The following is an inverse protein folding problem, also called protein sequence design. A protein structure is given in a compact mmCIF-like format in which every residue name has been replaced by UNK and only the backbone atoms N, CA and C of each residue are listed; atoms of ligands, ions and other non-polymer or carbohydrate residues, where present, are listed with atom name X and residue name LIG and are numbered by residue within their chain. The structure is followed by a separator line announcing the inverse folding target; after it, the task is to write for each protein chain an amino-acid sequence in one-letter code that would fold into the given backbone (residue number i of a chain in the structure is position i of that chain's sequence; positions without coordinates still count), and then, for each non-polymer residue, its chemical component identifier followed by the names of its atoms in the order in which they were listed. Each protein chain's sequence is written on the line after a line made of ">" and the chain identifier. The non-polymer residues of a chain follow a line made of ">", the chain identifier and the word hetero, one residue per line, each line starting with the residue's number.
data_IF_403892249747
#
_entry.id   IF_403892249747
#
_cell.length_a   1.000
_cell.length_b   1.000
_cell.length_c   1.000
_cell.angle_alpha   90.00
_cell.angle_beta   90.00
_cell.angle_gamma   90.00
#
_symmetry.space_group_name_H-M   'P 1'
#
loop_
_entity.id
_entity.type
_entity.pdbx_description
1 polymer ?
#
# COMPACT_ATOMS: atom_id res chain seq x y z
N UNK A 1 23.34 -46.49 -23.80
CA UNK A 1 23.65 -45.84 -25.01
C UNK A 1 24.76 -44.91 -24.88
N UNK A 2 25.49 -45.08 -25.93
CA UNK A 2 26.86 -44.72 -26.39
C UNK A 2 26.02 -43.41 -27.08
N UNK A 3 27.09 -42.47 -26.88
CA UNK A 3 27.27 -41.07 -27.68
C UNK A 3 26.67 -40.79 -28.69
N UNK A 4 27.17 -41.64 -30.15
CA UNK A 4 27.08 -42.39 -31.07
C UNK A 4 25.69 -42.28 -31.34
N UNK A 5 24.87 -42.83 -30.46
CA UNK A 5 23.08 -43.26 -30.40
C UNK A 5 22.96 -42.15 -30.07
N UNK A 6 22.81 -41.14 -29.29
CA UNK A 6 22.30 -39.82 -29.01
C UNK A 6 22.50 -38.85 -29.92
N UNK A 7 23.74 -38.94 -30.97
CA UNK A 7 23.78 -38.10 -32.09
C UNK A 7 23.05 -39.39 -33.25
N UNK A 8 22.73 -40.09 -33.44
CA UNK A 8 21.78 -40.28 -34.40
C UNK A 8 20.10 -40.04 -34.32
N UNK A 9 20.23 -40.13 -32.85
CA UNK A 9 18.65 -39.77 -32.46
C UNK A 9 18.47 -38.35 -32.68
N UNK A 10 19.54 -37.42 -32.79
CA UNK A 10 19.60 -35.90 -32.91
C UNK A 10 18.99 -35.40 -34.69
N UNK A 11 20.14 -36.49 -35.55
CA UNK A 11 19.99 -36.18 -36.72
C UNK A 11 18.81 -36.81 -37.50
N UNK A 12 18.36 -37.64 -36.62
CA UNK A 12 16.92 -37.88 -37.48
C UNK A 12 15.80 -37.08 -37.01
N UNK A 13 15.83 -36.10 -35.62
CA UNK A 13 15.41 -34.70 -35.48
C UNK A 13 14.98 -33.85 -36.17
N UNK A 14 16.51 -33.89 -36.68
CA UNK A 14 17.28 -32.70 -37.54
C UNK A 14 16.40 -32.86 -38.74
N UNK A 15 16.10 -34.21 -39.77
CA UNK A 15 15.54 -34.46 -40.47
C UNK A 15 14.12 -34.55 -40.65
N UNK A 16 13.31 -33.98 -39.78
CA UNK A 16 12.00 -33.99 -39.54
C UNK A 16 11.20 -33.24 -40.59
N UNK A 17 10.21 -33.72 -41.58
CA UNK A 17 9.79 -31.99 -42.66
C UNK A 17 9.29 -31.08 -42.03
N UNK A 18 8.91 -31.03 -40.66
CA UNK A 18 8.55 -29.98 -39.78
C UNK A 18 9.41 -28.92 -39.61
N UNK A 19 10.32 -29.40 -39.68
CA UNK A 19 11.73 -28.36 -39.81
C UNK A 19 11.77 -27.80 -40.90
N UNK A 20 11.58 -28.05 -42.06
CA UNK A 20 11.95 -27.04 -43.33
C UNK A 20 11.12 -26.23 -43.64
N UNK A 21 11.63 -25.02 -42.71
CA UNK A 21 11.02 -23.62 -42.88
C UNK A 21 11.36 -23.32 -44.10
N UNK A 22 10.59 -22.70 -45.40
CA UNK A 22 10.76 -22.38 -46.40
C UNK A 22 11.22 -20.83 -46.17
N UNK A 23 12.07 -20.08 -47.20
CA UNK A 23 12.94 -19.21 -47.10
C UNK A 23 11.55 -17.53 -46.80
N UNK A 24 10.45 -18.10 -47.37
CA UNK A 24 9.49 -16.54 -46.99
C UNK A 24 9.01 -16.77 -45.25
N UNK A 25 8.71 -18.32 -44.70
CA UNK A 25 8.90 -18.69 -42.96
C UNK A 25 10.33 -17.77 -42.29
N UNK A 26 11.20 -17.87 -42.95
CA UNK A 26 12.34 -17.22 -42.68
C UNK A 26 12.55 -15.58 -42.37
N UNK A 27 11.84 -14.80 -43.05
CA UNK A 27 11.68 -13.72 -43.39
C UNK A 27 10.58 -13.23 -42.35
N UNK A 28 9.95 -14.09 -41.77
CA UNK A 28 9.68 -13.52 -40.27
C UNK A 28 9.97 -13.48 -39.14
N UNK A 29 11.28 -14.18 -39.30
CA UNK A 29 12.27 -13.59 -38.22
C UNK A 29 13.56 -12.44 -38.66
N UNK A 30 13.22 -12.16 -39.79
CA UNK A 30 14.41 -11.17 -40.40
C UNK A 30 13.76 -10.02 -39.94
N UNK A 31 14.91 -9.17 -38.88
CA UNK A 31 13.64 -7.85 -38.16
C UNK A 31 14.07 -6.94 -39.43
N UNK A 32 12.80 -6.22 -39.75
CA UNK A 32 12.79 -4.89 -41.26
C UNK A 32 13.66 -4.18 -40.20
N UNK A 33 14.33 -3.46 -41.47
CA UNK A 33 15.28 -2.34 -41.46
C UNK A 33 15.15 -1.41 -40.78
N UNK A 34 13.89 -1.26 -40.75
CA UNK A 34 12.95 0.24 -39.78
C UNK A 34 13.15 0.13 -37.95
N UNK A 35 13.27 -1.50 -38.07
CA UNK A 35 13.67 -1.67 -36.64
C UNK A 35 15.05 -1.69 -35.68
N UNK A 36 15.67 -2.05 -36.97
CA UNK A 36 17.59 -1.67 -36.93
C UNK A 36 17.66 -0.24 -36.86
N UNK A 37 16.78 0.35 -36.88
CA UNK A 37 17.18 1.89 -37.27
C UNK A 37 17.21 2.56 -35.79
N UNK A 38 16.67 1.78 -35.13
CA UNK A 38 16.62 1.80 -33.25
C UNK A 38 17.84 2.02 -33.10
N UNK A 39 18.60 3.28 -33.62
CA UNK A 39 19.77 3.30 -32.37
C UNK A 39 20.71 2.57 -32.23
N UNK A 40 22.02 1.85 -32.38
CA UNK A 40 23.04 1.70 -31.20
C UNK A 40 22.81 1.93 -30.19
N UNK A 41 22.11 1.83 -29.32
CA UNK A 41 22.60 2.24 -27.88
C UNK A 41 23.79 2.15 -27.72
N UNK A 42 24.74 3.46 -27.89
CA UNK A 42 26.19 3.28 -27.51
C UNK A 42 26.29 2.05 -26.23
N UNK A 43 27.17 1.32 -26.61
CA UNK A 43 27.01 0.08 -25.07
C UNK A 43 27.93 0.78 -24.76
N UNK A 44 26.88 0.49 -22.89
CA UNK A 44 27.38 0.96 -21.68
C UNK A 44 28.64 1.04 -21.25
N UNK A 45 29.88 1.08 -21.86
CA UNK A 45 31.45 1.04 -21.59
C UNK A 45 31.49 0.37 -20.31
N UNK A 46 30.66 0.69 -19.58
CA UNK A 46 31.36 -0.41 -18.25
C UNK A 46 29.37 -0.65 -17.46
N UNK A 47 29.35 -2.25 -17.44
CA UNK A 47 28.20 -3.00 -16.93
C UNK A 47 28.97 -3.10 -15.66
N UNK A 48 28.12 -2.32 -14.56
CA UNK A 48 28.46 -2.51 -13.02
C UNK A 48 28.00 -4.15 -12.47
N UNK A 49 29.30 -4.60 -12.06
CA UNK A 49 29.59 -5.70 -11.65
C UNK A 49 29.59 -6.00 -9.99
N UNK A 50 28.48 -6.70 -9.46
CA UNK A 50 29.09 -6.73 -7.87
C UNK A 50 30.27 -7.64 -7.56
N UNK A 51 31.84 -6.69 -6.95
CA UNK A 51 32.56 -7.03 -6.43
C UNK A 51 32.60 -7.52 -5.04
N UNK A 52 33.36 -8.73 -4.33
CA UNK A 52 33.59 -9.01 -2.84
C UNK A 52 34.14 -7.34 -2.02
N UNK A 53 33.68 -7.25 -1.06
CA UNK A 53 33.76 -5.68 0.07
C UNK A 53 34.94 -6.63 0.62
N UNK A 54 36.32 -6.17 0.61
CA UNK A 54 37.11 -6.54 1.46
C UNK A 54 37.02 -5.82 3.10
N UNK A 55 36.54 -4.47 2.92
CA UNK A 55 36.13 -3.96 4.29
C UNK A 55 35.23 -3.89 5.30
N UNK A 56 34.50 -5.66 4.69
CA UNK A 56 32.99 -5.50 5.29
C UNK A 56 33.38 -5.84 6.33
N UNK A 57 33.95 -5.96 7.20
CA UNK A 57 33.93 -6.33 8.59
C UNK A 57 33.35 -4.67 9.78
N UNK A 58 33.69 -3.50 8.53
CA UNK A 58 33.27 -2.46 9.36
C UNK A 58 31.65 -2.17 9.41
N UNK A 59 31.16 -2.76 8.40
CA UNK A 59 29.77 -2.14 7.86
C UNK A 59 28.79 -3.43 8.20
N UNK A 60 29.04 -4.54 8.92
CA UNK A 60 28.64 -5.93 9.00
C UNK A 60 27.42 -5.58 10.53
N UNK A 61 28.44 -4.66 10.86
CA UNK A 61 27.59 -4.28 12.78
C UNK A 61 26.18 -3.76 12.46
N UNK A 62 26.73 -2.39 11.68
CA UNK A 62 25.51 -1.36 10.88
C UNK A 62 24.31 -1.88 10.47
N UNK A 63 24.59 -3.06 9.57
CA UNK A 63 23.52 -3.74 9.28
C UNK A 63 21.95 -4.80 10.28
N UNK A 64 23.38 -5.44 11.11
CA UNK A 64 22.55 -5.72 11.86
C UNK A 64 21.89 -5.08 12.99
N UNK A 65 22.49 -4.07 13.15
CA UNK A 65 21.23 -3.10 13.91
C UNK A 65 20.24 -2.54 13.03
N UNK A 66 20.37 -2.29 11.90
CA UNK A 66 19.27 -2.00 10.66
C UNK A 66 18.15 -2.69 11.07
N UNK A 67 18.52 -4.01 10.81
CA UNK A 67 17.77 -5.22 10.90
C UNK A 67 16.94 -5.42 12.13
N UNK A 68 17.93 -5.31 13.06
CA UNK A 68 17.00 -5.00 14.64
C UNK A 68 15.92 -3.77 14.94
N UNK A 69 16.82 -2.40 14.73
CA UNK A 69 15.72 -1.29 14.58
C UNK A 69 14.86 -1.35 13.61
N UNK A 70 14.78 -2.09 12.50
CA UNK A 70 13.20 -2.41 11.65
C UNK A 70 12.17 -3.69 12.20
N UNK A 71 12.94 -4.27 13.10
CA UNK A 71 11.95 -5.04 13.83
C UNK A 71 10.90 -4.47 14.96
N UNK A 72 12.41 -3.69 15.65
CA UNK A 72 12.08 -2.88 16.66
C UNK A 72 10.69 -1.89 16.49
N UNK A 73 10.61 -1.79 14.99
CA UNK A 73 9.58 -0.38 14.52
C UNK A 73 10.28 1.20 14.52
N UNK A 74 11.85 0.81 14.95
CA UNK A 74 12.23 2.37 15.05
C UNK A 74 12.56 2.72 13.96
N UNK A 75 12.92 1.85 13.06
CA UNK A 75 13.10 2.24 11.62
C UNK A 75 11.87 1.91 10.97
N UNK A 76 11.36 2.66 9.82
CA UNK A 76 10.49 2.08 8.80
C UNK A 76 10.57 2.20 7.47
N UNK A 77 10.06 1.12 6.80
CA UNK A 77 10.12 1.58 5.14
C UNK A 77 9.18 2.62 4.14
N UNK A 78 10.22 3.56 3.71
CA UNK A 78 9.30 4.75 2.92
C UNK A 78 9.50 4.33 1.36
N UNK A 79 8.44 4.59 0.55
CA UNK A 79 8.38 4.79 -0.97
C UNK A 79 9.52 5.77 -1.26
N UNK A 80 9.77 5.25 -2.58
CA UNK A 80 10.90 6.29 -3.35
C UNK A 80 10.15 7.71 -3.48
N UNK A 81 10.25 8.86 -2.97
CA UNK A 81 9.87 9.89 -3.50
C UNK A 81 10.50 10.84 -4.77
N UNK A 82 11.61 10.55 -5.03
CA UNK A 82 12.56 11.35 -6.30
C UNK A 82 13.95 10.87 -5.62
N UNK A 83 14.65 12.12 -6.94
CA UNK A 83 16.23 11.76 -6.60
C UNK A 83 16.84 12.20 -5.25
N UNK A 84 16.26 13.18 -4.72
CA UNK A 84 16.74 14.03 -3.55
C UNK A 84 16.21 13.13 -2.42
N UNK A 85 15.86 11.72 -2.04
CA UNK A 85 15.56 10.86 -1.16
C UNK A 85 16.68 10.34 -1.31
N UNK A 86 17.58 10.38 -2.48
CA UNK A 86 19.01 9.53 -2.56
C UNK A 86 20.26 10.32 -1.52
N UNK A 87 20.59 9.53 -0.95
CA UNK A 87 21.59 10.91 0.42
C UNK A 87 22.85 9.69 1.02
N UNK A 88 24.06 9.97 0.63
CA UNK A 88 24.80 9.16 1.11
C UNK A 88 24.68 8.96 2.79
N UNK A 89 25.32 7.75 3.11
CA UNK A 89 24.87 7.55 4.49
C UNK A 89 23.49 6.43 5.14
N UNK A 90 22.98 6.61 3.83
CA UNK A 90 21.51 6.27 4.08
C UNK A 90 21.33 4.90 4.02
N UNK A 91 20.62 3.90 4.23
CA UNK A 91 20.03 2.02 4.01
C UNK A 91 18.67 2.45 3.18
N UNK A 92 19.09 1.53 2.00
CA UNK A 92 18.18 1.16 1.06
C UNK A 92 17.04 -0.17 0.95
N UNK A 93 16.54 -0.81 0.76
CA UNK A 93 15.83 -1.69 0.19
C UNK A 93 16.07 -2.27 -1.34
N UNK A 94 16.63 -2.98 -1.83
CA UNK A 94 17.22 -3.51 -3.15
C UNK A 94 16.60 -4.98 -3.90
N UNK A 95 15.18 -5.71 -4.51
CA UNK A 95 15.05 -6.65 -4.70
C UNK A 95 15.10 -7.45 -3.04
N UNK A 96 15.18 -7.12 -2.68
CA UNK A 96 14.72 -7.30 -1.14
C UNK A 96 16.14 -7.52 -0.08
N UNK A 97 17.01 -6.97 -0.52
CA UNK A 97 18.47 -6.77 0.20
C UNK A 97 18.68 -5.24 0.87
N UNK A 98 19.35 -6.03 1.57
CA UNK A 98 19.46 -4.21 2.24
C UNK A 98 20.93 -3.91 1.86
N UNK A 99 20.85 -2.48 1.52
CA UNK A 99 22.03 -2.13 1.17
C UNK A 99 22.63 -0.43 1.66
N UNK A 100 23.89 -0.32 1.74
CA UNK A 100 23.90 1.29 2.11
C UNK A 100 24.74 1.60 1.13
N UNK A 101 24.65 3.20 1.09
CA UNK A 101 25.15 4.27 0.64
C UNK A 101 26.16 4.49 1.02
N UNK A 102 27.94 3.95 0.61
CA UNK A 102 28.63 4.82 1.14
C UNK A 102 29.19 6.00 0.94
N UNK A 103 28.94 6.64 -0.51
CA UNK A 103 29.80 7.40 -1.10
C UNK A 103 29.29 7.52 -2.58
N UNK A 104 28.69 9.14 -2.84
CA UNK A 104 28.41 9.65 -4.16
C UNK A 104 29.55 10.63 -4.39
N UNK A 105 30.29 9.50 -6.12
CA UNK A 105 31.09 9.71 -6.74
C UNK A 105 30.97 10.41 -7.78
N UNK A 106 31.15 11.96 -8.15
CA UNK A 106 31.54 12.76 -9.32
C UNK A 106 29.89 13.00 -10.20
N UNK A 107 29.23 13.51 -8.99
CA UNK A 107 28.20 14.19 -9.44
C UNK A 107 27.96 15.57 -10.30
N UNK A 108 27.24 15.59 -11.28
CA UNK A 108 27.68 16.77 -12.11
C UNK A 108 26.14 17.07 -12.62
N UNK A 109 25.49 17.80 -12.54
CA UNK A 109 24.39 17.98 -13.24
C UNK A 109 24.62 18.11 -14.90
N UNK A 110 23.77 17.78 -15.12
CA UNK A 110 24.01 17.27 -16.98
C UNK A 110 23.10 18.03 -17.90
N UNK A 111 23.62 19.31 -18.24
CA UNK A 111 23.24 20.23 -18.80
C UNK A 111 22.41 19.75 -20.18
N UNK A 112 22.98 18.79 -20.79
CA UNK A 112 22.00 17.94 -22.11
C UNK A 112 20.14 17.57 -21.47
N UNK A 113 20.03 17.07 -20.50
CA UNK A 113 18.78 16.19 -20.25
C UNK A 113 18.67 16.88 -19.11
N UNK A 114 18.12 17.83 -19.09
CA UNK A 114 16.78 19.05 -18.44
C UNK A 114 17.14 19.13 -16.91
N UNK A 115 19.08 18.93 -16.31
CA UNK A 115 18.89 19.48 -15.59
C UNK A 115 19.56 18.54 -14.41
N UNK A 116 18.93 17.07 -14.35
CA UNK A 116 19.33 15.83 -13.85
C UNK A 116 21.01 15.85 -13.00
N UNK A 117 20.89 15.00 -11.76
CA UNK A 117 22.03 14.60 -11.40
C UNK A 117 22.50 13.40 -12.22
N UNK A 118 23.82 13.41 -12.41
CA UNK A 118 24.86 12.14 -12.88
C UNK A 118 25.88 12.04 -12.23
N UNK A 119 25.68 10.54 -11.97
CA UNK A 119 27.51 10.55 -10.97
C UNK A 119 27.07 8.36 -10.86
N UNK A 120 28.29 8.52 -10.17
CA UNK A 120 28.74 6.94 -9.78
C UNK A 120 28.12 6.94 -8.17
N UNK A 121 27.69 5.76 -7.55
CA UNK A 121 27.31 5.46 -6.21
C UNK A 121 28.44 4.51 -6.06
N UNK A 122 28.68 4.76 -4.52
CA UNK A 122 29.15 2.91 -4.18
C UNK A 122 28.57 2.62 -3.12
N UNK A 123 27.83 1.30 -3.61
CA UNK A 123 26.42 0.88 -3.10
C UNK A 123 27.85 -0.74 -2.06
N UNK A 124 26.88 -0.94 -0.65
CA UNK A 124 27.99 -1.96 0.12
C UNK A 124 26.45 -2.68 0.34
N UNK A 125 26.08 -4.17 0.25
CA UNK A 125 25.36 -5.10 0.22
C UNK A 125 24.99 -5.50 1.49
N UNK A 126 24.05 -6.13 2.32
CA UNK A 126 24.67 -6.68 3.46
C UNK A 126 25.69 -8.32 3.17
N UNK A 127 25.31 -8.71 1.49
CA UNK A 127 25.97 -10.07 1.79
C UNK A 127 27.48 -10.23 1.58
N UNK A 128 27.64 -8.57 1.38
CA UNK A 128 29.54 -8.35 1.80
C UNK A 128 29.64 -8.20 0.37
N UNK A 129 29.02 -7.71 -0.60
CA UNK A 129 29.15 -7.52 -2.36
C UNK A 129 29.08 -6.06 -2.10
N UNK A 130 29.92 -5.14 -3.10
CA UNK A 130 29.88 -3.62 -3.40
C UNK A 130 29.58 -4.20 -4.84
N UNK A 131 29.02 -2.56 -5.35
CA UNK A 131 28.78 -2.31 -6.89
C UNK A 131 28.82 -0.84 -7.19
N UNK A 132 29.47 -0.48 -8.19
CA UNK A 132 29.51 0.65 -8.26
C UNK A 132 28.02 1.33 -9.28
N UNK A 133 27.40 1.27 -9.13
CA UNK A 133 25.70 1.75 -9.94
C UNK A 133 26.05 3.35 -10.07
N UNK A 134 25.64 3.43 -11.46
CA UNK A 134 25.02 4.96 -11.85
C UNK A 134 24.22 4.91 -10.95
N UNK A 135 23.77 6.23 -10.26
CA UNK A 135 23.23 7.26 -9.31
C UNK A 135 21.81 7.13 -10.13
N UNK A 136 21.43 7.00 -11.35
CA UNK A 136 20.13 6.60 -12.36
C UNK A 136 19.75 6.09 -11.86
N UNK A 137 20.87 4.89 -11.79
CA UNK A 137 20.12 3.30 -12.04
C UNK A 137 19.78 3.01 -10.58
N UNK A 138 20.52 3.50 -9.97
CA UNK A 138 19.83 3.03 -8.65
C UNK A 138 18.64 3.63 -8.13
N UNK A 139 18.42 5.28 -8.39
CA UNK A 139 16.74 5.99 -8.36
C UNK A 139 15.90 4.87 -9.42
N UNK A 140 16.22 4.46 -10.28
CA UNK A 140 15.23 3.53 -11.09
C UNK A 140 15.21 2.10 -10.57
N UNK A 141 16.28 1.19 -9.82
CA UNK A 141 15.81 0.61 -8.97
C UNK A 141 15.12 0.51 -7.51
N UNK A 142 15.73 1.52 -7.03
CA UNK A 142 14.43 1.70 -5.95
C UNK A 142 13.11 1.64 -6.37
N UNK A 143 12.78 3.14 -7.48
CA UNK A 143 11.33 2.97 -7.95
C UNK A 143 10.69 1.69 -8.51
N UNK A 144 11.31 1.14 -8.85
CA UNK A 144 10.77 -0.14 -9.24
C UNK A 144 10.10 -1.06 -8.19
N UNK A 145 11.26 -1.58 -7.11
CA UNK A 145 11.10 -2.71 -6.13
C UNK A 145 11.76 -2.39 -4.89
N UNK A 146 12.17 -1.21 -4.46
CA UNK A 146 13.28 -0.78 -3.61
C UNK A 146 12.29 0.18 -2.84
N UNK A 147 12.34 0.16 -1.35
CA UNK A 147 12.24 1.38 -0.11
C UNK A 147 13.70 1.99 0.21
N UNK A 148 13.37 2.95 0.45
CA UNK A 148 14.22 3.78 1.39
C UNK A 148 14.03 3.40 3.44
N UNK A 149 15.00 3.40 3.98
CA UNK A 149 15.02 2.98 5.09
C UNK A 149 14.87 4.12 5.75
N UNK A 150 14.00 5.13 6.98
CA UNK A 150 14.28 6.00 7.50
C UNK A 150 14.85 5.85 8.16
N UNK A 151 15.72 7.15 8.97
CA UNK A 151 16.73 6.90 10.14
C UNK A 151 15.63 6.58 11.91
N UNK A 152 16.53 6.05 12.08
CA UNK A 152 15.97 5.43 13.60
C UNK A 152 15.37 6.36 14.71
N UNK A 153 14.32 6.53 14.84
CA UNK A 153 13.70 7.40 15.66
C UNK A 153 13.83 7.16 16.95
N UNK A 154 15.57 7.37 17.60
CA UNK A 154 16.13 6.97 18.43
C UNK A 154 15.58 8.00 19.63
N UNK A 155 14.73 8.49 20.21
CA UNK A 155 14.69 9.49 21.33
C UNK A 155 13.46 9.07 21.81
N UNK A 156 12.68 7.81 22.09
CA UNK A 156 11.13 8.20 22.75
C UNK A 156 11.03 7.05 23.55
N UNK A 157 11.84 6.30 23.96
CA UNK A 157 11.89 5.70 25.35
C UNK A 157 10.96 6.41 26.78
N UNK A 158 11.55 7.24 27.16
CA UNK A 158 11.62 7.95 27.69
C UNK A 158 10.40 9.39 27.37
N UNK A 159 9.98 9.53 26.22
CA UNK A 159 8.71 9.90 25.49
C UNK A 159 7.62 9.36 25.34
N UNK A 160 7.81 8.43 25.25
CA UNK A 160 6.92 7.19 25.54
C UNK A 160 6.28 7.31 27.21
N UNK A 161 7.38 7.26 28.21
CA UNK A 161 6.68 7.59 29.08
C UNK A 161 6.43 8.63 29.62
N UNK A 162 6.64 9.71 28.90
CA UNK A 162 6.09 10.79 28.95
C UNK A 162 5.05 11.19 28.70
N UNK A 163 4.44 10.64 27.30
CA UNK A 163 3.38 11.04 26.38
C UNK A 163 2.11 10.46 26.97
N UNK A 164 2.28 9.11 27.70
CA UNK A 164 1.60 8.28 28.22
C UNK A 164 0.92 8.53 29.59
N UNK A 165 2.14 9.53 29.94
CA UNK A 165 1.61 10.50 31.50
C UNK A 165 1.83 11.72 31.52
N UNK A 166 1.15 12.44 30.25
CA UNK A 166 1.09 13.60 29.85
C UNK A 166 -0.70 13.45 29.73
N UNK A 167 -0.95 12.98 30.90
CA UNK A 167 -3.00 13.28 30.71
C UNK A 167 -2.83 14.47 31.59
N UNK A 168 -4.23 15.26 30.95
CA UNK A 168 -4.66 16.06 31.11
C UNK A 168 -5.87 15.83 32.43
N UNK A 169 -5.89 17.16 33.80
CA UNK A 169 -6.56 16.74 34.88
C UNK A 169 -7.94 16.44 34.09
N UNK A 170 -8.45 16.33 33.16
CA UNK A 170 -9.37 16.18 32.36
C UNK A 170 -9.74 14.92 31.77
N UNK A 171 -8.95 14.37 31.80
CA UNK A 171 -9.19 12.91 30.78
C UNK A 171 -9.78 11.54 31.62
N UNK A 172 -10.29 10.91 31.38
CA UNK A 172 -10.99 10.08 32.32
C UNK A 172 -10.24 8.32 31.74
N UNK A 173 -9.43 7.04 32.66
CA UNK A 173 -9.18 6.65 32.18
C UNK A 173 -10.10 5.37 31.88
N UNK A 174 -10.27 5.25 30.37
CA UNK A 174 -11.23 4.43 29.81
C UNK A 174 -10.83 2.72 29.58
N UNK A 175 -9.76 2.59 30.09
CA UNK A 175 -9.09 0.83 30.15
C UNK A 175 -7.93 0.46 29.79
N UNK A 176 -7.25 -0.66 29.59
CA UNK A 176 -6.11 -0.99 29.27
C UNK A 176 -6.25 -1.61 28.13
N UNK A 177 -4.76 -1.32 27.32
CA UNK A 177 -4.61 -2.38 25.97
C UNK A 177 -3.53 -3.36 26.63
N UNK A 178 -3.54 -4.30 25.81
CA UNK A 178 -2.67 -5.73 26.44
C UNK A 178 -2.26 -6.34 25.54
N UNK A 179 -1.01 -6.92 25.48
CA UNK A 179 -0.63 -8.09 24.92
C UNK A 179 -0.15 -9.61 25.71
N UNK A 180 -0.47 -10.59 25.55
CA UNK A 180 -0.11 -11.71 25.64
C UNK A 180 0.33 -12.58 25.39
N UNK A 181 1.09 -13.37 25.81
CA UNK A 181 1.77 -14.58 25.26
C UNK A 181 0.95 -15.87 25.55
N UNK A 182 1.29 -16.96 24.28
CA UNK A 182 0.29 -17.89 24.99
C UNK A 182 1.77 -18.81 25.75
N UNK A 183 1.04 -19.96 26.62
CA UNK A 183 2.31 -20.44 27.37
C UNK A 183 1.70 -21.92 26.79
N UNK A 184 0.71 -22.28 26.13
CA UNK A 184 0.63 -23.61 25.49
C UNK A 184 1.56 -24.48 24.76
N UNK A 185 1.38 -26.14 25.32
CA UNK A 185 2.21 -27.25 24.82
C UNK A 185 1.94 -27.44 23.53
N UNK A 186 1.01 -26.97 22.73
CA UNK A 186 0.02 -27.79 21.37
C UNK A 186 1.30 -27.61 20.16
N UNK A 187 2.00 -28.15 19.63
CA UNK A 187 2.71 -28.32 18.88
C UNK A 187 2.67 -27.24 17.55
N UNK A 188 1.32 -26.66 17.29
CA UNK A 188 0.42 -25.81 16.31
C UNK A 188 0.88 -24.18 17.15
N UNK A 189 0.79 -24.05 18.29
CA UNK A 189 0.77 -22.65 19.03
C UNK A 189 2.42 -22.27 19.48
N UNK A 190 3.08 -23.51 19.72
CA UNK A 190 4.12 -23.24 20.41
C UNK A 190 5.31 -23.04 18.92
N UNK A 191 4.66 -23.87 17.81
CA UNK A 191 5.85 -23.26 16.79
C UNK A 191 5.87 -22.26 16.15
N UNK A 192 4.51 -21.45 16.56
CA UNK A 192 4.45 -20.01 16.09
C UNK A 192 5.67 -19.01 17.09
N UNK A 193 6.95 -18.61 16.34
CA UNK A 193 7.33 -17.30 16.67
C UNK A 193 6.67 -16.28 16.84
N UNK A 194 6.72 -15.53 17.51
CA UNK A 194 6.27 -13.65 17.66
C UNK A 194 4.82 -13.86 17.23
N UNK A 195 4.22 -14.93 17.88
CA UNK A 195 2.64 -15.51 18.55
C UNK A 195 2.09 -14.63 19.30
N UNK A 196 1.50 -13.14 19.23
CA UNK A 196 0.96 -12.86 20.40
C UNK A 196 -0.64 -12.40 19.93
N UNK A 197 -1.63 -11.96 21.02
CA UNK A 197 -3.10 -11.93 21.33
C UNK A 197 -2.72 -10.59 21.43
N UNK A 198 -3.84 -9.71 21.27
CA UNK A 198 -3.79 -7.95 21.20
C UNK A 198 -5.15 -8.18 21.52
N UNK A 199 -5.48 -7.31 23.09
CA UNK A 199 -6.67 -7.10 23.55
C UNK A 199 -7.06 -5.84 24.19
N UNK A 200 -8.41 -5.46 24.15
CA UNK A 200 -8.64 -4.03 25.33
C UNK A 200 -9.81 -4.66 26.92
N UNK A 201 -9.43 -4.03 28.02
CA UNK A 201 -10.07 -4.37 28.37
C UNK A 201 -10.29 -3.22 29.75
N UNK A 202 -11.45 -2.95 29.58
CA UNK A 202 -12.00 -1.73 30.84
C UNK A 202 -11.45 -2.11 32.30
N UNK A 203 -11.58 -3.42 32.88
CA UNK A 203 -11.06 -3.53 34.06
C UNK A 203 -9.58 -3.91 34.03
N UNK A 204 -8.81 -4.01 34.98
CA UNK A 204 -7.50 -4.54 35.31
C UNK A 204 -7.76 -6.33 34.45
N UNK A 205 -6.12 -6.16 33.81
CA UNK A 205 -5.92 -6.89 32.70
C UNK A 205 -5.34 -8.38 33.80
N UNK A 206 -5.15 -8.64 34.64
CA UNK A 206 -4.55 -9.54 35.44
C UNK A 206 -6.21 -10.06 35.73
N UNK A 207 -7.32 -9.84 36.24
CA UNK A 207 -8.86 -10.04 36.67
C UNK A 207 -9.06 -10.68 35.43
N UNK A 208 -9.40 -9.74 34.19
CA UNK A 208 -9.48 -9.90 32.64
C UNK A 208 -8.88 -11.54 32.48
N UNK A 209 -7.62 -11.43 32.50
CA UNK A 209 -7.12 -13.29 32.32
C UNK A 209 -7.33 -14.39 33.22
N UNK A 210 -8.23 -14.64 34.39
CA UNK A 210 -7.54 -15.07 35.86
C UNK A 210 -8.59 -16.37 35.35
N UNK A 211 -9.51 -16.65 34.13
CA UNK A 211 -9.96 -17.81 33.76
C UNK A 211 -9.52 -18.32 32.49
N UNK A 212 -8.57 -17.82 31.97
CA UNK A 212 -8.22 -17.65 30.73
C UNK A 212 -7.77 -19.33 29.95
N UNK A 213 -7.76 -20.35 30.79
CA UNK A 213 -7.73 -21.54 30.88
C UNK A 213 -8.43 -22.45 30.54
N UNK A 214 -9.96 -21.55 30.64
CA UNK A 214 -11.14 -22.48 29.92
C UNK A 214 -11.74 -21.58 29.23
N UNK A 215 -11.38 -20.91 28.71
CA UNK A 215 -11.50 -19.94 27.54
C UNK A 215 -11.48 -20.02 26.19
N UNK A 216 -12.06 -20.06 25.53
CA UNK A 216 -11.25 -20.32 23.65
C UNK A 216 -11.22 -19.55 23.21
N UNK A 217 -10.86 -18.13 23.17
CA UNK A 217 -10.16 -17.47 22.74
C UNK A 217 -8.91 -16.97 23.87
N UNK A 218 -8.40 -17.43 24.48
CA UNK A 218 -7.14 -17.65 24.96
C UNK A 218 -6.43 -18.84 24.75
N UNK A 219 -7.06 -19.81 23.95
CA UNK A 219 -6.49 -21.08 23.00
C UNK A 219 -6.80 -22.12 24.07
N UNK A 220 -7.88 -21.81 25.34
CA UNK A 220 -8.19 -23.23 26.36
C UNK A 220 -6.82 -23.35 26.86
N UNK A 221 -5.98 -22.25 27.33
CA UNK A 221 -4.09 -22.66 27.97
C UNK A 221 -4.18 -21.39 28.58
N UNK A 222 -3.14 -21.65 29.56
CA UNK A 222 -2.19 -20.35 30.09
C UNK A 222 -1.74 -19.32 29.47
N UNK A 223 -1.61 -17.84 29.43
CA UNK A 223 -1.19 -16.40 28.81
C UNK A 223 -0.50 -16.13 30.07
N UNK A 224 0.79 -15.34 29.41
CA UNK A 224 1.90 -14.66 30.11
C UNK A 224 1.67 -13.04 29.39
N UNK A 225 1.39 -12.36 30.30
CA UNK A 225 1.30 -10.50 29.96
C UNK A 225 2.85 -10.21 29.43
N UNK A 226 2.61 -9.70 28.46
CA UNK A 226 4.08 -9.33 27.71
C UNK A 226 3.87 -7.49 28.04
N UNK A 227 3.02 -6.96 27.96
CA UNK A 227 3.06 -5.09 27.65
C UNK A 227 1.74 -4.86 27.88
N UNK A 228 1.28 -4.05 28.72
CA UNK A 228 0.00 -3.27 29.13
C UNK A 228 0.12 -1.89 28.99
N UNK A 229 -0.47 -1.34 28.24
CA UNK A 229 -0.76 0.24 28.09
C UNK A 229 -1.88 0.70 28.89
N UNK A 230 -2.27 1.84 29.71
CA UNK A 230 -3.47 2.37 30.41
C UNK A 230 -3.41 3.35 29.34
N UNK A 231 -5.18 3.20 28.81
CA UNK A 231 -5.58 4.31 27.55
C UNK A 231 -6.74 5.50 28.25
N UNK A 232 -6.29 6.29 27.97
CA UNK A 232 -7.59 7.52 28.19
C UNK A 232 -8.07 7.92 26.94
N UNK A 233 -9.83 8.01 27.11
CA UNK A 233 -10.49 8.71 26.03
C UNK A 233 -10.61 7.91 24.59
N UNK A 234 -10.44 6.94 24.74
CA UNK A 234 -10.56 5.66 23.67
C UNK A 234 -11.31 4.71 23.41
N UNK A 235 -12.29 4.58 22.58
CA UNK A 235 -13.12 3.93 21.91
C UNK A 235 -12.96 2.66 22.18
N UNK A 236 -13.36 1.45 22.49
CA UNK A 236 -13.10 0.09 22.57
C UNK A 236 -13.42 -0.58 21.12
N UNK A 237 -14.27 -0.32 20.43
CA UNK A 237 -14.48 -0.79 19.70
C UNK A 237 -14.07 -0.13 18.44
N UNK A 238 -13.59 1.16 18.14
CA UNK A 238 -12.62 1.64 17.15
C UNK A 238 -11.34 1.19 17.47
N UNK A 239 -10.53 0.70 18.48
CA UNK A 239 -9.33 0.18 18.67
C UNK A 239 -9.44 -0.85 17.71
N UNK A 240 -10.02 -1.89 18.38
CA UNK A 240 -10.28 -3.80 17.83
C UNK A 240 -10.35 -3.25 16.34
N UNK A 241 -11.00 -2.74 15.96
CA UNK A 241 -11.22 -2.79 14.18
C UNK A 241 -10.37 -1.93 13.91
N UNK A 242 -9.39 -1.38 13.98
CA UNK A 242 -8.29 -0.75 13.74
C UNK A 242 -7.42 -1.99 14.19
N UNK A 243 -6.58 -2.49 14.77
CA UNK A 243 -5.85 -3.49 15.09
C UNK A 243 -6.41 -5.05 14.21
N UNK A 244 -7.39 -5.09 14.35
CA UNK A 244 -7.90 -6.46 13.26
C UNK A 244 -7.71 -5.91 11.86
N UNK A 245 -8.20 -4.70 11.38
CA UNK A 245 -7.54 -3.89 9.96
C UNK A 245 -6.52 -4.34 9.91
N UNK A 246 -5.17 -3.86 10.52
CA UNK A 246 -4.22 -3.37 10.29
C UNK A 246 -3.10 -4.61 10.38
N UNK A 247 -3.41 -5.87 11.08
CA UNK A 247 -3.02 -7.30 10.88
C UNK A 247 -3.65 -8.16 10.74
N UNK A 248 -4.78 -7.66 9.73
CA UNK A 248 -5.67 -8.72 9.05
C UNK A 248 -4.65 -9.98 8.09
N UNK A 249 -3.80 -9.84 7.60
CA UNK A 249 -2.99 -10.53 6.80
C UNK A 249 -2.07 -11.57 7.59
N UNK A 250 -1.73 -11.23 8.67
CA UNK A 250 -1.13 -12.38 9.77
C UNK A 250 -1.68 -12.35 11.42
N UNK A 251 -3.31 -12.33 10.83
CA UNK A 251 -4.35 -13.20 11.83
C UNK A 251 -3.94 -14.72 11.98
N UNK A 252 -3.67 -15.23 13.18
CA UNK A 252 -3.39 -16.99 13.47
C UNK A 252 -4.39 -17.18 13.53
N UNK A 253 -5.00 -18.19 12.58
CA UNK A 253 -6.13 -18.94 12.55
C UNK A 253 -6.03 -20.62 13.07
N UNK A 254 -6.53 -20.39 14.25
CA UNK A 254 -6.52 -21.94 14.95
C UNK A 254 -7.94 -22.57 15.50
N UNK A 255 -8.13 -23.60 15.16
CA UNK A 255 -9.49 -24.37 16.28
C UNK A 255 -9.06 -24.77 16.97
N UNK A 256 -10.58 -23.97 17.85
CA UNK A 256 -9.63 -24.80 19.30
C UNK A 256 -11.48 -25.37 20.48
N UNK A 257 -11.47 -25.86 20.98
CA UNK A 257 -12.15 -26.83 21.40
C UNK A 257 -12.99 -26.80 22.87
N UNK A 258 -13.83 -25.82 23.10
CA UNK A 258 -14.16 -25.70 24.21
C UNK A 258 -14.60 -27.30 25.29
N UNK A 259 -14.99 -26.83 26.30
CA UNK A 259 -14.94 -27.81 27.31
C UNK A 259 -16.70 -28.78 27.11
N UNK A 260 -17.36 -28.14 26.51
CA UNK A 260 -18.60 -28.23 25.72
C UNK A 260 -18.33 -29.13 24.70
N UNK A 261 -17.30 -29.01 24.02
CA UNK A 261 -17.18 -29.47 22.73
C UNK A 261 -17.58 -28.51 21.36
N UNK A 262 -17.83 -27.23 21.33
CA UNK A 262 -17.96 -26.84 20.59
C UNK A 262 -16.75 -26.10 20.01
N UNK A 263 -16.38 -25.79 18.82
CA UNK A 263 -15.64 -25.39 18.19
C UNK A 263 -15.55 -23.75 17.77
N UNK A 264 -14.43 -23.28 18.51
CA UNK A 264 -14.17 -21.81 18.61
C UNK A 264 -13.15 -21.31 17.59
N UNK A 265 -12.81 -20.21 16.99
CA UNK A 265 -11.90 -19.36 16.15
C UNK A 265 -11.44 -18.46 16.87
N UNK A 266 -10.66 -17.87 17.57
CA UNK A 266 -10.18 -16.71 17.93
C UNK A 266 -9.33 -16.04 16.71
N UNK A 267 -10.28 -14.55 16.66
CA UNK A 267 -9.76 -14.02 15.83
C UNK A 267 -8.35 -12.27 16.28
N UNK A 268 -8.09 -12.49 17.28
CA UNK A 268 -7.70 -11.46 18.09
C UNK A 268 -5.90 -11.92 18.52
N UNK A 269 -5.78 -13.20 17.70
CA UNK A 269 -4.12 -13.93 17.31
C UNK A 269 -3.03 -13.49 16.63
N UNK A 270 -2.36 -12.88 16.57
CA UNK A 270 -1.47 -12.19 14.99
C UNK A 270 -0.19 -12.71 15.42
N UNK A 271 0.55 -13.25 13.99
CA UNK A 271 1.68 -13.49 14.40
C UNK A 271 2.85 -12.27 13.51
N UNK A 272 3.32 -11.25 14.81
CA UNK A 272 3.95 -10.03 14.52
C UNK A 272 4.79 -9.68 14.84
N UNK A 273 6.20 -9.32 15.33
CA UNK A 273 7.25 -9.06 15.58
C UNK A 273 6.39 -8.20 16.88
N UNK A 274 7.18 -8.10 18.28
CA UNK A 274 7.10 -7.21 19.61
C UNK A 274 6.68 -5.80 19.53
N UNK A 275 8.19 -5.50 18.79
CA UNK A 275 8.49 -4.05 18.35
C UNK A 275 7.44 -3.14 17.90
N UNK A 276 6.58 -4.24 16.87
CA UNK A 276 5.71 -3.34 15.71
C UNK A 276 4.60 -3.15 16.79
N UNK A 277 3.79 -4.05 17.47
CA UNK A 277 2.78 -4.11 17.95
C UNK A 277 2.85 -3.04 18.79
N UNK A 278 3.98 -2.59 19.80
CA UNK A 278 4.37 -1.76 20.57
C UNK A 278 4.05 -0.37 19.56
N UNK A 279 5.02 0.05 18.62
CA UNK A 279 4.72 1.36 17.20
C UNK A 279 3.74 1.17 17.11
N UNK A 280 2.56 0.55 16.99
CA UNK A 280 1.59 0.56 16.40
C UNK A 280 0.36 1.12 17.56
N UNK A 281 0.37 0.30 18.57
CA UNK A 281 -0.11 0.86 19.81
C UNK A 281 0.32 2.45 19.44
N UNK A 282 0.74 2.91 19.88
CA UNK A 282 1.56 4.40 19.60
C UNK A 282 1.03 5.02 19.26
N UNK A 283 0.78 4.63 17.29
CA UNK A 283 0.52 5.26 16.68
C UNK A 283 -0.90 5.48 16.59
N UNK A 284 -1.56 4.32 17.18
CA UNK A 284 -2.91 4.26 17.35
C UNK A 284 -3.51 5.45 18.53
N UNK A 285 -2.96 5.93 18.98
CA UNK A 285 -3.11 6.78 20.15
C UNK A 285 -2.48 7.87 19.92
N UNK A 286 -1.57 8.17 18.74
CA UNK A 286 -1.27 9.43 18.56
C UNK A 286 -2.28 9.73 17.05
N UNK A 287 -2.60 8.81 16.60
CA UNK A 287 -4.00 8.62 15.08
C UNK A 287 -2.77 8.60 14.20
N UNK A 288 -1.51 8.07 13.79
CA UNK A 288 -0.65 8.87 12.75
C UNK A 288 -0.69 7.30 12.19
N UNK A 289 -1.57 5.82 12.71
CA UNK A 289 -1.58 4.77 12.27
C UNK A 289 -1.90 4.77 10.88
N UNK A 290 -2.99 5.64 10.46
CA UNK A 290 -3.43 5.76 9.49
C UNK A 290 -2.66 6.08 8.35
N UNK A 291 -1.30 6.20 8.42
CA UNK A 291 -0.19 7.07 7.05
C UNK A 291 0.43 5.68 7.18
N UNK A 292 0.68 3.93 7.45
CA UNK A 292 0.88 3.18 7.75
C UNK A 292 0.58 2.02 7.15
N UNK A 293 1.03 0.96 6.66
CA UNK A 293 0.67 -0.29 6.78
C UNK A 293 1.70 -1.20 7.30
N UNK A 294 1.38 -2.74 7.66
CA UNK A 294 2.47 -3.57 7.69
C UNK A 294 2.81 -4.49 6.64
N UNK A 295 4.05 -4.70 6.52
CA UNK A 295 4.57 -5.51 5.45
C UNK A 295 4.87 -7.22 6.32
N UNK A 296 3.81 -8.02 5.98
CA UNK A 296 3.94 -9.22 6.28
C UNK A 296 5.18 -9.77 6.28
N UNK A 297 5.67 -9.56 4.66
CA UNK A 297 6.95 -10.69 4.36
C UNK A 297 8.25 -9.79 4.82
N UNK A 298 8.50 -8.71 5.03
CA UNK A 298 9.45 -8.10 5.33
C UNK A 298 9.72 -8.37 7.09
N UNK A 299 8.38 -8.15 8.26
CA UNK A 299 7.91 -8.13 8.92
C UNK A 299 8.40 -6.77 9.40
N UNK A 300 7.77 -5.86 8.83
CA UNK A 300 8.25 -4.29 8.99
C UNK A 300 7.20 -3.41 8.73
N UNK A 301 7.07 -2.23 9.33
CA UNK A 301 6.15 -0.86 8.88
C UNK A 301 6.13 -0.10 7.88
N UNK A 302 5.85 -0.08 6.99
CA UNK A 302 5.50 0.58 5.71
C UNK A 302 4.84 2.13 5.64
N UNK A 303 5.32 3.10 5.82
CA UNK A 303 4.55 4.41 5.16
C UNK A 303 3.87 4.30 4.07
N UNK A 304 2.92 4.61 3.69
CA UNK A 304 1.87 4.68 2.56
C UNK A 304 1.55 6.08 2.30
N UNK A 305 2.69 6.58 1.28
CA UNK A 305 2.27 7.97 0.80
C UNK A 305 1.00 8.20 0.17
N UNK A 306 0.18 8.98 1.26
CA UNK A 306 -0.93 9.34 0.54
C UNK A 306 -0.91 9.74 -1.12
N UNK A 307 -1.73 9.52 -1.80
CA UNK A 307 -1.50 9.60 -3.16
C UNK A 307 -1.71 10.94 -3.24
N UNK A 308 -0.84 11.47 -3.99
CA UNK A 308 -0.99 13.24 -4.14
C UNK A 308 -1.97 13.47 -4.92
N UNK A 309 -3.09 14.02 -4.18
CA UNK A 309 -3.90 15.28 -4.60
C UNK A 309 -4.19 15.13 -6.07
N UNK A 310 -5.14 14.49 -6.82
CA UNK A 310 -5.63 14.73 -8.29
C UNK A 310 -6.06 15.93 -8.33
N UNK A 311 -6.12 17.59 -7.99
CA UNK A 311 -6.66 18.44 -8.35
C UNK A 311 -6.08 18.56 -9.85
N UNK A 312 -7.11 18.24 -10.60
CA UNK A 312 -6.87 19.34 -12.19
C UNK A 312 -7.53 20.74 -12.41
N UNK A 313 -6.66 21.54 -13.19
CA UNK A 313 -7.03 22.46 -13.34
C UNK A 313 -8.24 22.72 -13.45
N UNK A 314 -9.09 23.69 -12.69
CA UNK A 314 -10.05 23.91 -13.08
C UNK A 314 -10.94 24.99 -14.57
N UNK A 315 -11.87 23.72 -14.92
CA UNK A 315 -12.49 24.07 -16.35
C UNK A 315 -13.24 25.52 -16.01
N UNK A 316 -13.03 26.41 -16.80
CA UNK A 316 -14.44 27.17 -17.16
C UNK A 316 -15.22 26.81 -17.61
N UNK A 317 -16.48 26.96 -16.61
CA UNK A 317 -17.78 26.45 -17.02
C UNK A 317 -18.36 27.61 -17.29
N UNK A 318 -18.05 29.00 -17.68
CA UNK A 318 -19.30 29.74 -18.06
C UNK A 318 -20.08 29.80 -18.92
N UNK A 319 -21.22 29.75 -18.88
CA UNK A 319 -22.16 29.22 -20.09
C UNK A 319 -22.79 27.96 -20.38
N UNK A 320 -22.00 26.86 -19.71
CA UNK A 320 -22.46 25.23 -19.60
C UNK A 320 -23.99 24.96 -18.58
N UNK A 321 -24.22 24.41 -18.99
CA UNK A 321 -25.28 23.55 -18.37
C UNK A 321 -24.94 21.94 -17.69
N UNK A 322 -24.94 22.67 -16.43
CA UNK A 322 -24.48 21.53 -15.17
C UNK A 322 -25.46 21.16 -14.50
N UNK A 323 -25.55 19.73 -14.39
CA UNK A 323 -26.09 18.99 -13.30
C UNK A 323 -25.43 18.59 -12.15
N UNK A 324 -25.58 18.87 -10.85
CA UNK A 324 -24.87 18.61 -9.51
C UNK A 324 -25.73 17.50 -8.81
N UNK A 325 -25.03 16.51 -8.96
CA UNK A 325 -25.23 15.31 -8.10
C UNK A 325 -24.72 14.48 -7.38
N UNK A 326 -25.07 13.41 -6.56
CA UNK A 326 -24.60 12.90 -5.15
C UNK A 326 -24.67 11.90 -5.23
N UNK A 327 -23.38 10.76 -5.33
CA UNK A 327 -23.22 9.63 -5.49
C UNK A 327 -22.63 9.22 -4.21
N UNK A 328 -22.55 7.73 -4.45
CA UNK A 328 -21.76 7.11 -3.47
C UNK A 328 -20.51 6.73 -3.78
N UNK A 329 -19.39 6.71 -2.98
CA UNK A 329 -17.80 6.19 -3.06
C UNK A 329 -17.58 5.41 -4.21
N UNK A 330 -18.21 4.42 -4.02
CA UNK A 330 -18.21 3.47 -4.73
C UNK A 330 -17.98 3.39 -6.21
N UNK A 331 -19.04 4.25 -6.92
CA UNK A 331 -19.35 4.68 -8.19
C UNK A 331 -18.90 5.54 -8.19
N UNK A 332 -17.92 6.65 -7.60
CA UNK A 332 -17.24 7.90 -7.98
C UNK A 332 -16.19 7.19 -8.31
N UNK A 333 -15.12 6.29 -7.39
CA UNK A 333 -14.16 5.62 -7.58
C UNK A 333 -14.15 4.63 -9.19
N UNK A 334 -15.27 4.57 -9.81
CA UNK A 334 -15.69 3.26 -10.60
C UNK A 334 -15.89 4.43 -11.87
N UNK A 335 -16.60 5.77 -11.68
CA UNK A 335 -16.06 6.44 -13.00
C UNK A 335 -14.77 7.08 -13.07
N UNK A 336 -14.07 7.19 -12.17
CA UNK A 336 -12.81 7.33 -11.86
C UNK A 336 -11.75 6.98 -12.96
N UNK A 337 -12.08 5.30 -12.61
CA UNK A 337 -11.16 4.57 -13.14
C UNK A 337 -11.70 4.29 -14.86
N UNK A 338 -12.98 5.06 -15.18
CA UNK A 338 -13.35 5.09 -16.68
C UNK A 338 -14.27 3.26 -16.94
N UNK A 339 -14.28 2.97 -15.85
CA UNK A 339 -14.88 1.53 -15.50
C UNK A 339 -16.50 1.67 -15.66
N UNK A 340 -17.18 2.60 -14.98
CA UNK A 340 -18.65 3.39 -15.14
C UNK A 340 -18.37 4.72 -16.21
N UNK A 341 -19.07 4.15 -17.10
CA UNK A 341 -19.61 5.24 -18.15
C UNK A 341 -21.01 5.37 -18.42
N UNK A 342 -22.17 5.34 -17.51
CA UNK A 342 -23.12 5.64 -17.94
C UNK A 342 -23.83 5.88 -16.22
N UNK A 343 -24.22 7.03 -16.02
CA UNK A 343 -25.13 7.06 -14.68
C UNK A 343 -26.40 7.28 -14.87
N UNK A 344 -27.36 6.54 -14.28
CA UNK A 344 -28.64 6.36 -14.03
C UNK A 344 -29.37 7.31 -12.53
N UNK A 345 -30.30 8.07 -12.91
CA UNK A 345 -31.79 8.67 -12.45
C UNK A 345 -33.05 8.24 -12.44
N UNK A 346 -33.66 7.79 -11.49
CA UNK A 346 -34.67 8.23 -10.85
C UNK A 346 -36.03 8.97 -11.56
N UNK A 347 -36.56 8.89 -12.46
CA UNK A 347 -37.48 9.90 -12.27
C UNK A 347 -38.80 10.35 -11.59
N UNK A 348 -38.31 10.58 -10.33
CA UNK A 348 -39.58 11.03 -9.42
C UNK A 348 -40.28 12.21 -9.73
N UNK A 349 -41.26 11.72 -9.18
CA UNK A 349 -42.43 12.75 -9.94
C UNK A 349 -42.18 14.40 -8.90
N UNK A 350 -41.53 14.47 -7.94
CA UNK A 350 -40.94 15.50 -7.11
C UNK A 350 -39.84 15.91 -7.62
N UNK A 351 -39.25 15.71 -8.29
CA UNK A 351 -37.99 16.09 -8.76
C UNK A 351 -38.11 16.27 -10.73
N UNK A 352 -39.18 15.91 -11.09
CA UNK A 352 -39.31 16.12 -12.60
C UNK A 352 -39.00 17.13 -13.21
N UNK A 353 -39.05 18.24 -12.57
CA UNK A 353 -38.97 19.58 -13.16
C UNK A 353 -37.00 19.79 -13.07
N UNK A 354 -36.49 19.01 -12.28
CA UNK A 354 -34.86 19.30 -12.53
C UNK A 354 -34.45 18.57 -13.61
N UNK A 355 -35.02 17.82 -14.52
CA UNK A 355 -34.35 16.62 -15.55
C UNK A 355 -35.32 17.20 -16.76
N UNK A 356 -36.54 18.01 -16.41
CA UNK A 356 -37.35 18.51 -17.64
C UNK A 356 -37.85 20.16 -17.72
N UNK A 357 -38.17 20.10 -19.17
CA UNK A 357 -38.66 21.43 -18.89
C UNK A 357 -40.18 21.23 -20.17
N UNK A 358 -40.71 22.13 -19.86
CA UNK A 358 -42.45 22.02 -20.49
C UNK A 358 -42.39 23.61 -21.70
N UNK A 359 -42.64 22.81 -22.92
CA UNK A 359 -42.56 24.27 -23.94
C UNK A 359 -43.95 24.96 -23.51
N UNK A 360 -43.79 26.50 -22.94
CA UNK A 360 -45.57 26.78 -22.97
C UNK A 360 -46.70 26.99 -23.74
N UNK A 361 -46.18 26.59 -25.39
CA UNK A 361 -47.08 26.22 -26.18
C UNK A 361 -47.71 25.38 -26.35
N UNK A 362 -47.46 24.22 -26.52
CA UNK A 362 -47.78 22.70 -26.66
C UNK A 362 -47.96 22.05 -25.51
N UNK A 363 -47.63 22.45 -24.05
CA UNK A 363 -47.44 21.44 -23.02
C UNK A 363 -46.68 20.21 -23.03
N UNK A 364 -46.13 20.11 -23.75
CA UNK A 364 -44.87 19.04 -24.40
C UNK A 364 -43.64 18.97 -23.42
N UNK A 365 -43.36 17.79 -22.56
CA UNK A 365 -42.61 17.83 -21.50
C UNK A 365 -41.45 17.38 -22.59
N UNK A 366 -40.45 17.83 -22.45
CA UNK A 366 -38.57 17.90 -23.34
C UNK A 366 -37.69 17.78 -21.62
N UNK A 367 -37.22 16.45 -22.02
CA UNK A 367 -35.70 16.27 -20.90
C UNK A 367 -34.56 17.42 -21.48
N UNK A 368 -34.27 17.94 -20.26
CA UNK A 368 -33.00 18.85 -20.17
C UNK A 368 -31.97 17.90 -20.56
N UNK A 369 -31.41 18.47 -21.62
CA UNK A 369 -29.68 18.71 -21.75
C UNK A 369 -28.69 19.43 -20.94
N UNK A 370 -27.73 18.58 -20.55
CA UNK A 370 -26.70 19.07 -19.41
C UNK A 370 -25.44 18.93 -20.45
N UNK A 371 -24.80 20.08 -20.26
CA UNK A 371 -22.63 19.58 -20.85
C UNK A 371 -22.21 18.84 -20.00
N UNK A 372 -22.15 18.98 -18.64
CA UNK A 372 -21.55 18.03 -18.00
C UNK A 372 -22.27 17.41 -16.48
N UNK A 373 -21.88 16.82 -15.76
CA UNK A 373 -22.40 16.64 -14.42
C UNK A 373 -20.95 16.74 -13.24
N UNK A 374 -21.94 17.61 -12.32
CA UNK A 374 -20.87 17.87 -10.95
C UNK A 374 -21.12 16.69 -10.41
N UNK A 375 -20.00 15.39 -10.12
CA UNK A 375 -20.88 14.35 -9.05
C UNK A 375 -19.86 15.18 -7.53
N UNK A 376 -20.68 14.74 -6.57
CA UNK A 376 -20.00 14.77 -5.26
C UNK A 376 -20.04 14.01 -4.31
N UNK A 377 -19.46 13.17 -3.46
CA UNK A 377 -19.35 12.46 -2.40
C UNK A 377 -20.07 13.14 -0.98
N UNK A 378 -20.50 12.80 0.10
CA UNK A 378 -20.66 13.35 1.07
C UNK A 378 -19.85 12.34 1.99
N UNK A 379 -18.72 13.23 2.47
CA UNK A 379 -17.72 12.57 3.31
C UNK A 379 -18.10 13.26 4.86
N UNK A 380 -17.93 12.27 5.88
CA UNK A 380 -18.56 12.82 7.78
C UNK A 380 -17.55 13.82 8.04
N UNK A 381 -16.50 14.03 7.38
CA UNK A 381 -15.40 14.60 7.56
C UNK A 381 -15.15 16.00 7.05
N UNK A 382 -16.30 16.69 6.66
CA UNK A 382 -16.47 18.24 6.47
C UNK A 382 -15.92 18.86 5.21
N UNK A 383 -16.14 18.04 4.06
CA UNK A 383 -16.02 18.51 2.50
C UNK A 383 -16.16 17.36 2.16
N UNK A 384 -16.94 17.12 0.94
CA UNK A 384 -16.83 15.78 -0.04
C UNK A 384 -15.78 16.07 -1.01
N UNK A 385 -15.48 14.85 -1.81
CA UNK A 385 -15.52 14.63 -2.77
C UNK A 385 -15.92 15.37 -4.20
N UNK A 386 -15.11 16.04 -4.94
CA UNK A 386 -16.18 16.16 -6.48
C UNK A 386 -15.11 15.93 -7.64
N UNK A 387 -16.01 15.87 -8.50
CA UNK A 387 -15.49 15.60 -10.02
C UNK A 387 -16.86 15.86 -11.31
N UNK A 388 -15.82 16.84 -12.01
CA UNK A 388 -16.53 17.41 -13.37
C UNK A 388 -16.51 16.48 -14.32
N UNK A 389 -17.64 16.10 -15.21
CA UNK A 389 -18.01 14.95 -15.92
C UNK A 389 -18.16 14.83 -17.24
N UNK A 390 -17.58 14.90 -18.36
CA UNK A 390 -18.63 15.24 -19.73
C UNK A 390 -19.85 15.08 -20.17
N UNK A 391 -21.01 15.28 -20.10
CA UNK A 391 -22.17 14.15 -20.64
C UNK A 391 -22.02 14.01 -22.24
N UNK A 392 -22.12 12.97 -23.04
CA UNK A 392 -22.32 12.88 -24.59
C UNK A 392 -23.43 12.95 -24.87
N UNK A 393 -24.59 12.11 -23.90
CA UNK A 393 -25.71 11.81 -24.41
C UNK A 393 -26.53 11.32 -22.98
N UNK A 394 -27.85 11.94 -23.52
CA UNK A 394 -29.32 11.86 -22.12
C UNK A 394 -30.62 11.11 -22.99
N UNK A 395 -30.29 10.10 -22.67
CA UNK A 395 -31.80 9.15 -23.03
C UNK A 395 -32.71 9.46 -21.83
N UNK A 396 -33.70 8.74 -22.00
CA UNK A 396 -35.07 8.79 -21.43
C UNK A 396 -35.32 7.11 -21.39
N UNK A 397 -35.14 6.35 -20.37
CA UNK A 397 -35.69 5.03 -20.68
C UNK A 397 -37.22 4.52 -20.01
N UNK A 398 -38.35 4.75 -20.94
CA UNK A 398 -39.55 4.45 -20.27
C UNK A 398 -40.10 3.77 -19.40
N UNK A 399 -39.09 2.03 -19.16
CA UNK A 399 -39.94 0.93 -19.23
C UNK A 399 -39.45 0.80 -17.69
N UNK A 400 -37.46 1.34 -17.24
CA UNK A 400 -37.64 1.60 -15.84
C UNK A 400 -37.54 2.86 -15.50
N UNK A 401 -38.45 4.04 -16.00
CA UNK A 401 -38.42 5.78 -15.82
C UNK A 401 -37.07 5.89 -14.72
N UNK A 402 -36.49 5.94 -15.94
CA UNK A 402 -34.77 6.37 -15.48
C UNK A 402 -34.54 7.24 -16.57
N UNK A 403 -33.68 8.30 -16.21
CA UNK A 403 -32.46 9.30 -17.33
C UNK A 403 -31.03 8.09 -16.92
N UNK A 404 -30.76 8.12 -18.13
CA UNK A 404 -29.40 7.82 -18.58
C UNK A 404 -28.71 9.18 -18.95
N UNK A 405 -27.58 9.27 -18.06
CA UNK A 405 -26.23 10.29 -18.54
C UNK A 405 -25.50 9.18 -18.92
N UNK A 406 -24.53 9.06 -20.72
CA UNK A 406 -23.78 9.06 -21.13
C UNK A 406 -22.36 9.74 -20.75
N UNK A 407 -21.84 9.41 -19.94
CA UNK A 407 -20.37 9.67 -19.14
C UNK A 407 -19.20 9.96 -20.33
N UNK A 408 -18.70 10.96 -20.65
CA UNK A 408 -17.15 10.99 -21.45
C UNK A 408 -16.30 11.20 -20.59
N UNK A 409 -15.32 12.42 -21.02
CA UNK A 409 -14.27 12.33 -20.32
C UNK A 409 -14.15 13.44 -18.98
N UNK A 410 -13.49 12.77 -18.42
CA UNK A 410 -13.47 13.47 -16.87
C UNK A 410 -12.65 14.54 -16.50
N UNK A 411 -13.54 15.93 -16.64
CA UNK A 411 -12.86 16.98 -16.78
C UNK A 411 -12.17 18.04 -15.74
N UNK A 412 -12.50 17.69 -14.35
CA UNK A 412 -12.29 18.00 -13.32
C UNK A 412 -12.46 17.10 -12.16
N UNK A 413 -11.21 17.29 -11.43
CA UNK A 413 -10.98 16.45 -10.08
C UNK A 413 -11.17 16.68 -8.56
N UNK A 414 -11.43 17.01 -7.97
CA UNK A 414 -11.46 17.64 -6.52
C UNK A 414 -11.23 16.40 -5.28
N UNK A 415 -10.36 15.99 -5.36
CA UNK A 415 -10.87 15.05 -4.08
C UNK A 415 -10.05 15.16 -2.72
N UNK A 416 -10.85 15.83 -1.53
CA UNK A 416 -10.66 16.03 -0.31
C UNK A 416 -9.90 15.26 0.30
N UNK A 417 -8.30 15.47 -0.01
CA UNK A 417 -7.57 14.74 1.68
C UNK A 417 -8.49 15.14 2.96
N UNK A 418 -8.82 13.54 3.58
CA UNK A 418 -8.85 13.56 4.97
C UNK A 418 -7.89 14.04 5.68
N UNK A 419 -7.37 15.54 5.83
CA UNK A 419 -6.84 15.89 6.62
C UNK A 419 -7.95 16.14 7.79
N UNK A 420 -7.63 15.44 9.02
CA UNK A 420 -8.60 15.41 10.15
C UNK A 420 -7.45 15.92 10.79
N UNK A 421 -8.30 17.18 11.69
CA UNK A 421 -7.68 17.91 13.11
C UNK A 421 -7.67 16.73 13.89
#
# INVERSE_FOLDING_TARGET
>A
MEIDDINKELEELFKDPILEITDEEKALFTLPEVLKAKKERKEADYVAQRVVCENFADYESGFKQVHKDLREGKRMLKRYTGESAIQAGYYYVLNGVVVYLDKLIEMRKENRTGGHLDGRTRLIYENGTESDIKFRTLGKSIQIDGFIITESTETDEVALEVRFNNIESSDIADGYIYVLSSLSTDPQIQGQKDLYKIGFSTTRVEERIKNCEYEPTYLMDQVKIVSVWKTFNMKTNVFENIIHQFFKSVQFKVKVRDIAGNESIPQEWFVVPLGIIERVVEMIIDGSVVDYRYNPTMQVLEKVEKEKRTASDKVDTTGWSILTLRIKQIYFDLILKGEKTVEYRDMKQSQIGKYTWVEQDTGTRYLRKFDALRLFVRNTAGGGDRMLVEVIDTQYNPDSRQVEYLLGKVLEVDIKSNLHK
#
